data_IF_959879392775
#
_entry.id   IF_959879392775
#
_cell.length_a   1.000
_cell.length_b   1.000
_cell.length_c   1.000
_cell.angle_alpha   90.00
_cell.angle_beta   90.00
_cell.angle_gamma   90.00
#
_symmetry.space_group_name_H-M   'P 1'
#
loop_
_entity.id
_entity.type
_entity.pdbx_description
1 polymer ?
#
# COMPACT_ATOMS: atom_id res chain seq x y z
N UNK A 1 3.61 18.89 -3.20
CA UNK A 1 4.42 17.69 -3.04
C UNK A 1 4.46 16.99 -4.28
N UNK A 2 5.38 16.04 -4.73
CA UNK A 2 4.59 15.15 -5.61
C UNK A 2 4.78 13.44 -5.35
N UNK A 3 3.59 13.19 -5.73
CA UNK A 3 3.47 11.83 -5.37
C UNK A 3 2.94 10.75 -6.46
N UNK A 4 4.01 10.01 -6.51
CA UNK A 4 4.26 8.95 -7.42
C UNK A 4 3.38 7.69 -7.21
N UNK A 5 2.61 7.08 -8.26
CA UNK A 5 2.15 5.96 -8.12
C UNK A 5 2.38 5.19 -9.53
N UNK A 6 3.06 4.07 -8.80
CA UNK A 6 3.50 2.98 -9.71
C UNK A 6 2.18 2.40 -10.71
N UNK A 7 3.13 2.62 -11.95
CA UNK A 7 1.91 3.35 -13.13
C UNK A 7 2.32 1.78 -13.93
N UNK A 8 2.64 0.26 -12.86
CA UNK A 8 3.14 -0.82 -14.25
C UNK A 8 1.70 -1.70 -14.41
N UNK A 9 0.91 -1.54 -13.00
CA UNK A 9 -0.62 -2.16 -13.38
C UNK A 9 -1.47 -1.61 -12.04
N UNK A 10 -2.59 -1.72 -12.10
CA UNK A 10 -3.75 -1.43 -10.54
C UNK A 10 -4.46 -0.44 -10.74
N UNK A 11 -4.79 -0.30 -9.82
CA UNK A 11 -6.24 0.98 -9.75
C UNK A 11 -5.46 2.35 -9.64
N UNK A 12 -4.40 3.32 -10.69
CA UNK A 12 -3.70 4.36 -10.90
C UNK A 12 -4.52 5.55 -11.27
N UNK A 13 -5.66 5.42 -11.87
CA UNK A 13 -6.09 6.93 -12.22
C UNK A 13 -7.01 7.67 -11.12
N UNK A 14 -7.53 6.48 -10.12
CA UNK A 14 -8.30 6.31 -9.27
C UNK A 14 -7.24 6.81 -7.84
N UNK A 15 -6.16 6.10 -7.59
CA UNK A 15 -4.93 6.94 -6.68
C UNK A 15 -4.58 8.44 -7.63
N UNK A 16 -4.35 8.55 -9.00
CA UNK A 16 -4.17 10.12 -8.84
C UNK A 16 -5.13 11.05 -8.57
N UNK A 17 -6.92 10.38 -8.52
CA UNK A 17 -7.41 11.71 -8.16
C UNK A 17 -7.79 11.67 -6.86
N UNK A 18 -7.08 10.59 -5.84
CA UNK A 18 -7.14 10.95 -4.43
C UNK A 18 -5.61 11.80 -4.05
N UNK A 19 -4.86 11.70 -4.94
CA UNK A 19 -4.00 12.81 -4.89
C UNK A 19 -3.92 14.13 -4.90
N UNK A 20 -4.85 14.31 -6.33
CA UNK A 20 -5.10 15.80 -6.15
C UNK A 20 -6.65 16.10 -5.19
N UNK A 21 -7.13 15.28 -4.18
CA UNK A 21 -8.07 15.74 -3.29
C UNK A 21 -7.37 16.14 -2.37
N UNK A 22 -6.50 15.77 -1.59
CA UNK A 22 -5.51 15.93 -1.00
C UNK A 22 -4.22 17.05 -1.34
N UNK A 23 -3.99 18.17 -2.50
CA UNK A 23 -3.66 19.57 -2.65
C UNK A 23 -2.19 18.72 -3.13
N UNK A 24 -1.65 17.91 -3.55
CA UNK A 24 -0.85 17.05 -4.00
C UNK A 24 -0.74 17.09 -5.69
N UNK A 25 0.54 16.96 -6.26
CA UNK A 25 0.91 16.95 -7.83
C UNK A 25 0.48 15.15 -7.94
N UNK A 26 0.03 14.29 -8.31
CA UNK A 26 0.36 13.26 -8.31
C UNK A 26 1.29 12.88 -9.81
N UNK A 27 1.88 11.69 -10.21
CA UNK A 27 3.43 11.66 -10.81
C UNK A 27 2.88 10.01 -11.04
N UNK A 28 2.66 9.49 -12.47
CA UNK A 28 2.19 8.51 -12.53
C UNK A 28 4.39 7.92 -13.23
N UNK A 29 4.64 6.37 -12.24
CA UNK A 29 5.66 6.10 -12.40
C UNK A 29 5.83 5.00 -13.43
N UNK A 30 6.63 5.14 -15.12
CA UNK A 30 6.22 4.25 -15.54
C UNK A 30 8.10 3.42 -15.77
N UNK A 31 9.15 3.75 -15.25
CA UNK A 31 10.30 3.59 -15.37
C UNK A 31 10.94 3.98 -13.76
N UNK A 32 12.24 3.30 -13.51
CA UNK A 32 12.80 3.63 -12.13
C UNK A 32 13.22 5.24 -12.37
N UNK A 33 13.69 5.80 -13.44
CA UNK A 33 14.07 7.22 -13.51
C UNK A 33 13.20 8.49 -13.44
N UNK A 34 11.52 7.67 -13.22
CA UNK A 34 10.44 8.90 -12.83
C UNK A 34 10.68 8.71 -11.36
N UNK A 35 11.01 8.26 -11.05
CA UNK A 35 11.42 7.80 -9.30
C UNK A 35 12.23 9.45 -8.53
N UNK A 36 13.32 10.00 -9.70
CA UNK A 36 13.64 11.21 -8.91
C UNK A 36 13.37 12.65 -8.67
N UNK A 37 11.75 12.65 -9.05
CA UNK A 37 11.30 13.87 -8.94
C UNK A 37 10.24 13.75 -8.49
N UNK A 38 10.05 12.68 -6.82
CA UNK A 38 8.64 12.78 -6.26
C UNK A 38 9.38 12.43 -4.53
N UNK A 39 8.43 12.97 -4.09
CA UNK A 39 8.70 13.19 -2.37
C UNK A 39 8.25 12.01 -2.19
N UNK A 40 7.22 10.97 -2.22
CA UNK A 40 6.62 9.83 -1.60
C UNK A 40 6.05 8.85 -2.67
N UNK A 41 5.72 7.46 -2.78
CA UNK A 41 5.26 6.42 -3.72
C UNK A 41 3.80 6.51 -2.91
N UNK A 42 2.88 5.33 -4.04
CA UNK A 42 1.88 4.64 -3.61
C UNK A 42 2.54 3.23 -4.57
N UNK A 43 1.96 2.57 -4.12
CA UNK A 43 2.16 1.31 -4.86
C UNK A 43 0.79 0.44 -4.79
N UNK A 44 -0.06 0.25 -5.55
CA UNK A 44 -1.57 0.44 -6.06
C UNK A 44 -1.87 -1.10 -5.89
N UNK A 45 -3.14 -1.16 -5.51
CA UNK A 45 -3.79 -2.71 -5.60
C UNK A 45 -3.49 -3.12 -7.45
N UNK A 46 -3.72 -4.59 -6.97
CA UNK A 46 -3.44 -5.32 -8.57
C UNK A 46 -3.56 -6.81 -8.37
N UNK A 47 -2.61 -7.80 -9.01
CA UNK A 47 -2.17 -8.57 -9.21
C UNK A 47 -0.77 -8.78 -8.37
N UNK A 48 -0.37 -8.74 -7.27
CA UNK A 48 0.84 -9.15 -6.56
C UNK A 48 2.19 -9.95 -7.48
N UNK A 49 1.72 -11.33 -7.65
CA UNK A 49 2.64 -11.90 -8.49
C UNK A 49 2.98 -11.42 -9.75
N UNK A 50 2.05 -10.77 -10.70
CA UNK A 50 2.38 -10.21 -11.80
C UNK A 50 2.89 -8.72 -11.60
N UNK A 51 2.46 -8.05 -10.45
CA UNK A 51 3.43 -6.58 -10.29
C UNK A 51 5.15 -7.08 -9.93
N UNK A 52 4.98 -8.14 -8.58
CA UNK A 52 6.68 -8.06 -8.75
C UNK A 52 7.14 -8.93 -9.82
N UNK A 53 6.68 -9.87 -10.54
CA UNK A 53 7.48 -10.17 -11.88
C UNK A 53 7.69 -8.86 -12.40
N UNK A 54 6.79 -8.03 -12.89
CA UNK A 54 6.97 -6.79 -13.77
C UNK A 54 8.25 -5.62 -13.06
N UNK A 55 7.70 -5.53 -11.94
CA UNK A 55 8.76 -4.71 -11.26
C UNK A 55 10.22 -4.87 -11.20
N UNK A 56 10.59 -6.45 -10.88
CA UNK A 56 11.70 -6.97 -11.20
C UNK A 56 12.52 -6.87 -12.80
N UNK A 57 11.49 -7.25 -13.62
CA UNK A 57 11.71 -7.00 -15.32
C UNK A 57 12.24 -5.81 -15.62
N UNK A 58 11.61 -4.85 -14.68
CA UNK A 58 11.78 -3.34 -15.16
C UNK A 58 12.98 -2.77 -14.39
N UNK A 59 13.72 -3.34 -13.06
CA UNK A 59 14.46 -2.85 -12.26
C UNK A 59 13.95 -2.01 -11.04
N UNK A 60 13.05 -1.92 -11.28
CA UNK A 60 12.37 -1.06 -9.46
C UNK A 60 12.57 -1.82 -8.08
N UNK A 61 12.50 -3.18 -8.54
CA UNK A 61 12.84 -3.86 -7.13
C UNK A 61 13.94 -3.39 -6.22
N UNK A 62 15.27 -3.37 -7.07
CA UNK A 62 16.45 -2.48 -6.57
C UNK A 62 16.12 -0.91 -6.55
N UNK A 63 15.81 -0.49 -7.69
CA UNK A 63 15.18 0.92 -7.31
C UNK A 63 14.93 1.96 -5.93
N UNK A 64 13.61 0.76 -6.07
CA UNK A 64 12.61 1.44 -4.42
C UNK A 64 13.26 0.70 -3.15
N UNK A 65 14.40 -0.43 -3.23
CA UNK A 65 15.34 -0.58 -1.99
C UNK A 65 16.23 0.33 -1.26
N UNK A 66 16.51 1.06 -2.89
CA UNK A 66 17.67 1.94 -2.52
C UNK A 66 17.43 3.34 -2.40
N UNK A 67 15.78 3.30 -2.17
CA UNK A 67 14.83 4.62 -2.40
C UNK A 67 15.10 4.95 -0.44
N UNK A 68 14.92 6.71 -0.63
CA UNK A 68 14.93 6.95 0.59
C UNK A 68 13.38 7.79 0.49
N UNK A 69 12.53 7.79 0.24
CA UNK A 69 11.18 8.21 0.51
C UNK A 69 10.37 7.65 0.95
N UNK A 70 9.29 7.77 1.33
CA UNK A 70 8.14 7.27 1.64
C UNK A 70 7.15 6.36 0.66
N UNK A 71 6.65 5.08 0.96
CA UNK A 71 5.97 4.53 0.32
C UNK A 71 4.66 4.00 1.26
N UNK A 72 3.13 4.53 0.16
CA UNK A 72 2.67 3.38 0.97
C UNK A 72 1.96 2.40 -0.24
N UNK A 73 1.73 1.13 0.69
CA UNK A 73 1.36 0.18 -0.63
C UNK A 73 -0.13 -0.31 -0.13
N UNK A 74 -0.78 -0.51 -1.04
CA UNK A 74 -2.35 -0.75 -0.76
C UNK A 74 -2.72 -1.95 -1.57
N UNK A 75 -3.58 -2.84 -0.78
CA UNK A 75 -3.99 -4.49 -1.49
C UNK A 75 -2.64 -5.14 -1.73
N UNK A 76 -2.58 -4.98 -3.18
CA UNK A 76 -1.34 -5.85 -3.62
C UNK A 76 0.10 -5.28 -2.97
N UNK A 77 0.08 -3.67 -2.97
CA UNK A 77 0.94 -2.77 -2.75
C UNK A 77 1.25 -3.71 -1.26
N UNK A 78 0.81 -3.58 -0.63
CA UNK A 78 1.04 -3.94 1.14
C UNK A 78 1.57 -5.46 0.88
N UNK A 79 1.26 -6.45 -0.06
CA UNK A 79 1.78 -7.45 -0.07
C UNK A 79 3.57 -7.36 -0.88
N UNK A 80 3.35 -6.49 -1.55
CA UNK A 80 4.90 -6.46 -2.39
C UNK A 80 6.04 -5.75 -1.52
N UNK A 81 5.59 -4.98 -0.03
CA UNK A 81 6.43 -4.48 0.53
C UNK A 81 6.82 -5.83 1.58
N UNK A 82 5.97 -6.66 1.75
CA UNK A 82 6.35 -7.40 2.97
C UNK A 82 7.33 -8.44 2.76
N UNK A 83 7.71 -9.28 3.53
CA UNK A 83 9.32 -10.07 3.98
C UNK A 83 8.54 -11.75 3.36
N UNK A 84 7.16 -11.76 3.04
CA UNK A 84 6.89 -13.34 2.42
C UNK A 84 5.33 -13.41 2.76
N UNK A 85 4.45 -14.54 1.85
CA UNK A 85 3.28 -14.63 1.42
C UNK A 85 2.87 -15.91 1.61
N UNK A 86 3.76 -16.72 2.12
CA UNK A 86 3.91 -18.12 2.02
C UNK A 86 3.91 -18.49 0.70
N UNK A 87 4.35 -17.93 -0.28
CA UNK A 87 4.63 -18.19 -1.62
C UNK A 87 5.47 -17.73 -2.61
N UNK A 88 6.29 -18.40 -3.33
CA UNK A 88 7.34 -17.57 -3.92
C UNK A 88 7.00 -16.58 -5.06
N UNK A 89 7.26 -15.59 -4.83
CA UNK A 89 6.99 -14.20 -5.75
C UNK A 89 8.16 -13.38 -5.61
N UNK A 90 8.44 -12.45 -6.45
CA UNK A 90 9.87 -11.31 -6.03
C UNK A 90 8.36 -10.26 -5.31
N UNK A 91 9.66 -9.91 -4.18
CA UNK A 91 9.01 -8.87 -2.94
C UNK A 91 10.32 -7.83 -2.76
N UNK A 92 9.59 -6.16 -2.61
CA UNK A 92 10.78 -5.60 -1.95
C UNK A 92 11.01 -5.92 -0.40
N UNK A 93 10.23 -6.51 0.26
CA UNK A 93 11.11 -6.94 1.42
C UNK A 93 11.32 -6.01 2.28
N UNK A 94 10.00 -4.46 2.14
CA UNK A 94 10.46 -3.53 3.10
C UNK A 94 9.90 -3.14 4.38
N UNK A 95 9.44 -3.86 4.90
CA UNK A 95 8.71 -4.01 5.78
C UNK A 95 8.42 -5.22 6.41
N UNK A 96 8.58 -5.35 7.50
CA UNK A 96 8.68 -6.86 8.85
C UNK A 96 7.20 -7.20 8.49
N UNK A 97 6.74 -7.91 7.98
CA UNK A 97 5.32 -7.94 8.03
C UNK A 97 5.56 -9.10 7.09
N UNK A 98 4.54 -10.15 7.85
CA UNK A 98 4.49 -11.87 6.36
C UNK A 98 2.70 -11.54 6.50
N UNK A 99 2.24 -11.97 4.91
CA UNK A 99 1.37 -11.57 4.16
C UNK A 99 0.62 -12.46 4.14
N UNK A 100 -0.45 -13.21 4.89
CA UNK A 100 -1.99 -13.81 4.29
C UNK A 100 -3.04 -13.53 3.42
N UNK A 101 -2.43 -13.99 1.81
CA UNK A 101 -3.14 -13.46 0.82
C UNK A 101 -4.67 -13.70 1.06
N UNK A 102 -5.56 -13.69 0.17
CA UNK A 102 -6.90 -13.94 -0.20
C UNK A 102 -7.61 -14.18 1.55
N UNK A 103 -8.06 -13.72 2.61
CA UNK A 103 -7.41 -14.26 4.09
C UNK A 103 -9.28 -14.27 4.20
N UNK A 104 -10.03 -13.96 3.59
CA UNK A 104 -11.41 -13.42 3.58
C UNK A 104 -12.34 -14.92 3.24
N UNK A 105 -11.24 -15.58 2.10
CA UNK A 105 -11.80 -16.45 1.95
C UNK A 105 -12.98 -16.36 0.36
N UNK A 106 -13.39 -17.42 -0.21
CA UNK A 106 -14.10 -17.41 -1.27
C UNK A 106 -15.94 -17.36 -1.31
N UNK A 107 -16.15 -16.70 0.23
CA UNK A 107 -17.58 -16.40 0.48
C UNK A 107 -18.02 -14.36 0.86
N UNK A 108 -16.67 -14.64 1.12
CA UNK A 108 -16.16 -13.03 1.52
C UNK A 108 -14.88 -12.16 0.74
N UNK A 109 -15.47 -12.06 -0.81
CA UNK A 109 -14.34 -11.98 -2.12
C UNK A 109 -14.13 -9.94 -2.01
N UNK A 110 -15.39 -9.32 -1.70
CA UNK A 110 -15.49 -8.17 -1.89
C UNK A 110 -16.84 -7.63 -0.82
N UNK A 111 -16.13 -6.85 0.64
CA UNK A 111 -17.00 -6.23 1.32
C UNK A 111 -16.14 -4.89 1.64
N UNK A 112 -17.68 -3.85 2.51
CA UNK A 112 -16.87 -2.89 2.84
C UNK A 112 -17.45 -2.57 4.24
N UNK A 113 -16.59 -2.02 4.83
CA UNK A 113 -16.80 -1.92 5.99
C UNK A 113 -16.46 -0.27 6.74
N UNK A 114 -16.87 -0.03 7.70
CA UNK A 114 -16.39 1.22 8.42
C UNK A 114 -15.55 0.95 9.30
N UNK A 115 -13.75 1.63 9.93
CA UNK A 115 -13.13 0.70 10.42
C UNK A 115 -12.04 1.74 11.16
N UNK A 116 -11.11 1.68 12.23
CA UNK A 116 -10.73 2.56 12.74
C UNK A 116 -9.33 3.19 11.74
N UNK A 117 -8.60 3.85 11.31
CA UNK A 117 -7.86 4.22 11.32
C UNK A 117 -6.64 5.12 11.91
N UNK A 118 -6.08 4.70 12.94
CA UNK A 118 -5.11 5.14 14.47
C UNK A 118 -6.24 6.25 15.10
N UNK A 119 -7.35 5.79 15.67
CA UNK A 119 -8.49 6.28 15.75
C UNK A 119 -9.47 7.28 14.62
N UNK A 120 -8.94 7.67 13.55
CA UNK A 120 -9.81 7.96 12.62
C UNK A 120 -11.07 6.98 11.94
N UNK A 121 -11.70 7.63 12.22
CA UNK A 121 -12.86 6.37 11.56
C UNK A 121 -13.06 6.55 9.58
N UNK A 122 -12.67 5.20 8.98
CA UNK A 122 -12.64 5.32 7.50
C UNK A 122 -13.55 4.37 7.02
N UNK A 123 -14.31 4.64 5.56
CA UNK A 123 -14.78 3.87 4.78
C UNK A 123 -13.88 3.11 3.79
N UNK A 124 -13.72 1.81 4.01
CA UNK A 124 -12.96 0.42 3.33
C UNK A 124 -13.42 -0.01 2.59
N UNK A 125 -13.02 -0.33 1.56
CA UNK A 125 -13.27 -0.94 0.48
C UNK A 125 -12.44 -2.33 0.36
N UNK A 126 -12.85 -4.05 0.46
CA UNK A 126 -12.08 -4.63 0.73
C UNK A 126 -12.24 -5.56 -0.23
N UNK A 127 -11.37 -5.65 -1.34
CA UNK A 127 -11.20 -6.72 -2.44
C UNK A 127 -10.48 -7.69 -2.32
N UNK A 128 -10.56 -9.19 -2.55
CA UNK A 128 -9.98 -10.13 -1.76
C UNK A 128 -8.34 -10.11 -1.32
N UNK A 129 -9.02 -9.58 0.03
CA UNK A 129 -8.04 -8.20 0.78
C UNK A 129 -6.86 -9.35 1.66
N UNK A 130 -5.73 -9.21 1.21
CA UNK A 130 -4.65 -9.82 1.79
C UNK A 130 -5.30 -9.19 4.04
N UNK A 131 -4.37 -9.93 5.02
CA UNK A 131 -3.98 -9.41 6.18
C UNK A 131 -2.96 -9.32 6.87
N UNK A 132 -2.30 -9.17 8.09
CA UNK A 132 -0.84 -9.02 8.12
C UNK A 132 -1.67 -10.36 8.68
N UNK A 133 -0.12 -11.70 8.96
CA UNK A 133 -0.15 -13.04 9.36
C UNK A 133 0.44 -12.96 10.51
N UNK A 134 2.07 -12.23 10.66
CA UNK A 134 3.48 -12.04 11.65
C UNK A 134 3.57 -10.59 11.31
N UNK A 135 3.62 -10.38 12.69
CA UNK A 135 4.54 -9.25 12.54
C UNK A 135 5.73 -9.70 13.08
N UNK A 136 6.90 -9.46 12.18
CA UNK A 136 8.52 -9.72 12.94
C UNK A 136 9.18 -8.98 13.28
N UNK A 137 8.92 -7.66 13.95
CA UNK A 137 9.94 -6.92 14.53
C UNK A 137 8.82 -5.62 15.57
N UNK A 138 9.07 -5.67 16.29
CA UNK A 138 7.94 -4.13 17.44
C UNK A 138 8.20 -3.19 17.03
N UNK A 139 9.30 -2.56 15.77
CA UNK A 139 8.89 -1.49 15.00
C UNK A 139 7.97 -1.33 14.13
N UNK A 140 7.13 -2.28 14.09
CA UNK A 140 6.08 -2.55 13.20
C UNK A 140 4.51 -1.88 14.04
N UNK A 141 3.97 -0.88 13.51
CA UNK A 141 2.87 0.21 14.62
C UNK A 141 1.99 -0.56 13.38
N UNK A 142 0.73 -1.65 14.47
CA UNK A 142 -1.10 -1.46 13.97
C UNK A 142 -1.40 -0.20 13.79
N UNK A 143 -2.25 0.36 12.48
CA UNK A 143 -2.49 1.63 12.59
C UNK A 143 -4.33 0.94 12.13
N UNK A 144 -4.83 -0.20 11.98
CA UNK A 144 -6.38 -0.31 11.28
C UNK A 144 -5.95 -2.30 11.64
N UNK A 145 -7.52 -2.10 11.92
CA UNK A 145 -7.85 -3.24 12.45
C UNK A 145 -9.41 -3.39 11.61
N UNK A 146 -9.82 -5.06 10.94
CA UNK A 146 -11.18 -5.76 10.86
C UNK A 146 -11.22 -7.01 11.72
N UNK A 147 -12.19 -6.58 12.68
CA UNK A 147 -12.41 -7.64 13.56
C UNK A 147 -11.19 -8.24 14.61
N UNK A 148 -10.55 -9.44 14.24
CA UNK A 148 -9.07 -9.89 14.61
C UNK A 148 -8.39 -9.28 13.55
N UNK A 149 -8.37 -8.73 12.08
CA UNK A 149 -6.85 -8.88 11.32
C UNK A 149 -6.40 -7.95 11.66
N UNK A 150 -5.62 -7.78 11.40
CA UNK A 150 -4.42 -6.38 11.15
C UNK A 150 -4.68 -6.38 9.62
N UNK A 151 -5.16 -5.06 9.05
CA UNK A 151 -5.59 -4.49 7.93
C UNK A 151 -4.46 -3.58 7.62
N UNK A 152 -4.07 -2.74 8.17
CA UNK A 152 -3.12 -1.62 8.62
C UNK A 152 -1.78 -1.50 9.68
N UNK A 153 -1.11 -0.86 8.81
CA UNK A 153 0.21 -1.02 9.44
C UNK A 153 1.51 -0.32 9.05
N UNK A 154 1.94 0.46 9.96
CA UNK A 154 3.04 1.33 9.66
C UNK A 154 4.22 0.96 10.25
N UNK A 155 5.48 1.45 9.49
CA UNK A 155 7.04 0.97 9.90
C UNK A 155 7.52 2.29 9.43
N UNK A 156 8.36 2.99 10.11
CA UNK A 156 9.26 3.72 9.68
C UNK A 156 8.67 4.78 8.58
N UNK A 157 9.24 5.04 7.36
CA UNK A 157 8.63 5.66 5.95
C UNK A 157 8.23 4.49 5.28
N UNK A 158 7.27 3.53 5.78
CA UNK A 158 6.36 2.39 4.95
C UNK A 158 5.23 2.38 5.84
N UNK A 159 4.00 2.68 4.92
CA UNK A 159 2.63 2.24 5.07
C UNK A 159 2.00 1.18 4.95
N UNK A 160 1.41 0.51 4.80
CA UNK A 160 0.95 -0.65 4.18
C UNK A 160 -0.38 -1.09 5.08
N UNK A 161 -1.55 -0.87 3.74
CA UNK A 161 -3.22 -0.96 3.70
C UNK A 161 -3.71 -2.16 3.15
N UNK A 162 -4.63 -3.20 3.43
CA UNK A 162 -5.25 -4.12 2.79
C UNK A 162 -6.49 -3.93 1.83
N UNK A 163 -7.18 -2.64 2.37
CA UNK A 163 -8.13 -2.50 1.72
C UNK A 163 -7.78 -1.12 0.43
N UNK A 164 -9.22 -1.00 -0.17
CA UNK A 164 -8.46 0.41 -1.20
C UNK A 164 -9.36 1.47 -0.92
N UNK A 165 -8.26 2.19 -0.72
CA UNK A 165 -8.95 3.98 0.04
C UNK A 165 -9.55 4.40 -1.47
N UNK A 166 -8.64 4.41 -2.59
CA UNK A 166 -8.97 5.25 -4.22
C UNK A 166 -10.05 4.70 -4.35
N UNK A 167 -11.46 3.44 -3.97
CA UNK A 167 -12.77 3.53 -4.40
C UNK A 167 -13.71 4.19 -3.24
N UNK A 168 -13.19 4.43 -2.21
CA UNK A 168 -14.04 5.03 -1.52
C UNK A 168 -13.90 7.01 -1.17
N UNK A 169 -14.81 7.50 -0.65
CA UNK A 169 -15.01 9.18 -0.86
C UNK A 169 -14.73 9.54 0.29
N UNK A 170 -14.52 8.59 1.44
CA UNK A 170 -13.72 9.07 2.60
C UNK A 170 -12.29 8.75 2.45
N UNK A 171 -11.66 7.31 1.27
CA UNK A 171 -10.34 7.67 1.41
C UNK A 171 -9.23 8.68 1.49
N UNK A 172 -9.54 10.17 1.06
CA UNK A 172 -8.66 10.74 0.97
C UNK A 172 -8.20 10.73 2.14
N UNK A 173 -8.84 10.44 3.65
CA UNK A 173 -8.28 10.37 4.87
C UNK A 173 -7.08 9.71 5.27
N UNK A 174 -7.21 8.83 4.28
CA UNK A 174 -6.20 7.62 4.61
C UNK A 174 -4.85 8.24 3.73
N UNK A 175 -4.73 9.03 2.34
CA UNK A 175 -3.80 9.51 1.94
C UNK A 175 -3.15 10.70 2.44
N UNK A 176 -4.02 11.50 3.50
CA UNK A 176 -4.09 12.51 4.57
C UNK A 176 -3.27 11.64 5.78
N UNK A 177 -3.56 10.98 6.12
CA UNK A 177 -3.14 10.04 7.17
C UNK A 177 -1.54 9.69 6.97
N UNK A 178 -1.20 9.11 5.58
CA UNK A 178 -0.12 9.11 5.25
C UNK A 178 0.99 10.37 4.79
N UNK A 179 0.28 11.23 4.60
CA UNK A 179 1.35 12.55 4.18
C UNK A 179 1.58 13.03 5.76
N UNK A 180 0.55 13.17 6.63
CA UNK A 180 1.11 13.87 8.04
C UNK A 180 1.74 12.73 9.35
N UNK A 181 1.66 11.48 9.32
CA UNK A 181 2.04 10.52 9.63
C UNK A 181 3.43 9.67 9.31
N UNK A 182 3.63 9.69 7.95
CA UNK A 182 4.82 9.14 6.97
C UNK A 182 5.60 10.11 6.78
N UNK A 183 4.78 11.40 5.94
CA UNK A 183 5.89 11.68 4.81
C UNK A 183 6.38 12.87 5.69
N UNK A 184 6.04 13.82 6.49
CA UNK A 184 6.25 14.86 7.06
C UNK A 184 6.79 14.69 8.25
N UNK A 185 7.23 13.55 9.19
CA UNK A 185 7.72 12.97 9.75
C UNK A 185 9.02 13.36 10.29
#
# INVERSE_FOLDING_TARGET
MNIGILGIQGDIEEHEEMVKRINCTPKRIRTPADLDDIDALIIPGGESTTMGKLMKKYGFIEALKNSDFPILGTCAGMVLLSKGTGREQPLLELMNITIKRNAYGSQRESFEEEIELDGEKVHAVFIRAPVVDELLDDAVEIIAKEGDNIVGVREGKYMAIAFHPELSDEGYKVYKYFLDNVVNR
#
